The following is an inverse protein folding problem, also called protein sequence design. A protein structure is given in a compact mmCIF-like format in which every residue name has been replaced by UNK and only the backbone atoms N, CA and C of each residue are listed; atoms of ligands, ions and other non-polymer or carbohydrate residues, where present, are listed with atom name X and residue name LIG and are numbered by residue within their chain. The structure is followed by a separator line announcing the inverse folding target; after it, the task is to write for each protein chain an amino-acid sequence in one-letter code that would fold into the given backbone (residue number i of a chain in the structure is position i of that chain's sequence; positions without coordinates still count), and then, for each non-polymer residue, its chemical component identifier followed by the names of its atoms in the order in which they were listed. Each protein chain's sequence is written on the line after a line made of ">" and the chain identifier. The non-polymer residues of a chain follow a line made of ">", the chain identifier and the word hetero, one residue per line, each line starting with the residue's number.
data_IF_568881513891
#
_entry.id   IF_568881513891
#
_cell.length_a   1.000
_cell.length_b   1.000
_cell.length_c   1.000
_cell.angle_alpha   90.00
_cell.angle_beta   90.00
_cell.angle_gamma   90.00
#
_symmetry.space_group_name_H-M   'P 1'
#
loop_
_entity.id
_entity.type
_entity.pdbx_description
1 polymer ?
#
# COMPACT_ATOMS: atom_id res chain seq x y z
N UNK A 1 -22.16 -4.99 -35.63
CA UNK A 1 -22.44 -5.10 -34.29
C UNK A 1 -22.02 -5.79 -33.27
N UNK A 2 -20.93 -6.44 -33.89
CA UNK A 2 -20.00 -7.66 -32.78
C UNK A 2 -18.76 -6.46 -32.24
N UNK A 3 -17.99 -6.09 -33.17
CA UNK A 3 -17.05 -4.85 -32.54
C UNK A 3 -17.09 -4.44 -31.13
N UNK A 4 -18.46 -3.27 -31.57
CA UNK A 4 -18.63 -2.51 -30.07
C UNK A 4 -18.65 -3.21 -28.91
N UNK A 5 -19.28 -4.31 -28.81
CA UNK A 5 -19.61 -5.41 -27.91
C UNK A 5 -18.19 -5.82 -27.14
N UNK A 6 -17.40 -6.41 -27.83
CA UNK A 6 -15.58 -6.65 -27.63
C UNK A 6 -15.21 -5.97 -26.88
N UNK A 7 -15.43 -4.92 -27.70
CA UNK A 7 -14.76 -3.34 -26.78
C UNK A 7 -14.64 -3.15 -25.75
N UNK A 8 -16.70 -3.47 -25.51
CA UNK A 8 -17.12 -2.76 -23.79
C UNK A 8 -16.56 -3.88 -23.05
N UNK A 9 -16.52 -5.21 -23.43
CA UNK A 9 -16.37 -6.45 -22.21
C UNK A 9 -15.20 -6.08 -21.71
N UNK A 10 -14.03 -6.08 -22.96
CA UNK A 10 -12.51 -5.95 -22.97
C UNK A 10 -12.46 -4.92 -21.76
N UNK A 11 -13.11 -3.65 -21.90
CA UNK A 11 -13.09 -2.50 -20.96
C UNK A 11 -13.34 -2.49 -19.66
N UNK A 12 -14.71 -3.44 -19.48
CA UNK A 12 -15.34 -4.09 -18.57
C UNK A 12 -14.25 -4.65 -17.67
N UNK A 13 -13.73 -5.73 -18.37
CA UNK A 13 -12.52 -6.83 -17.73
C UNK A 13 -11.29 -5.84 -17.35
N UNK A 14 -11.30 -4.65 -17.82
CA UNK A 14 -9.92 -3.93 -17.27
C UNK A 14 -10.50 -3.24 -16.30
N UNK A 15 -11.63 -2.44 -16.29
CA UNK A 15 -11.94 -2.10 -14.84
C UNK A 15 -11.98 -2.52 -13.81
N UNK A 16 -12.55 -4.03 -13.98
CA UNK A 16 -12.99 -5.28 -12.78
C UNK A 16 -11.24 -5.31 -12.41
N UNK A 17 -10.24 -5.48 -13.01
CA UNK A 17 -9.07 -5.80 -12.85
C UNK A 17 -8.02 -4.62 -12.08
N UNK A 18 -8.76 -3.81 -12.85
CA UNK A 18 -7.63 -2.51 -11.68
C UNK A 18 -8.73 -2.11 -10.61
N UNK A 19 -10.27 -2.08 -10.18
CA UNK A 19 -10.63 -2.71 -8.98
C UNK A 19 -9.70 -3.52 -8.34
N UNK A 20 -9.99 -4.74 -8.85
CA UNK A 20 -9.39 -5.93 -7.57
C UNK A 20 -7.93 -5.76 -7.52
N UNK A 21 -6.97 -4.91 -7.97
CA UNK A 21 -5.86 -4.81 -7.35
C UNK A 21 -5.65 -3.00 -6.55
N UNK A 22 -6.54 -2.19 -6.78
CA UNK A 22 -6.91 -1.55 -5.75
C UNK A 22 -7.45 -2.17 -4.39
N UNK A 23 -8.21 -3.01 -4.53
CA UNK A 23 -8.71 -3.17 -3.21
C UNK A 23 -8.00 -4.50 -2.52
N UNK A 24 -7.20 -5.43 -3.17
CA UNK A 24 -5.68 -5.77 -2.73
C UNK A 24 -4.61 -5.14 -2.33
N UNK A 25 -4.22 -4.25 -2.96
CA UNK A 25 -3.28 -3.49 -2.40
C UNK A 25 -3.88 -2.38 -1.29
N UNK A 26 -5.15 -2.36 -1.16
CA UNK A 26 -5.62 -1.47 0.20
C UNK A 26 -6.31 -2.72 1.09
N UNK A 27 -6.10 -3.91 0.88
CA UNK A 27 -5.91 -5.14 2.29
C UNK A 27 -4.94 -5.31 2.65
N UNK A 28 -3.87 -5.52 1.85
CA UNK A 28 -2.30 -5.32 2.84
C UNK A 28 -1.88 -4.07 3.48
N UNK A 29 -2.56 -2.66 2.99
CA UNK A 29 -2.24 -1.82 3.76
C UNK A 29 -2.57 -1.79 5.10
N UNK A 30 -4.06 -2.44 5.15
CA UNK A 30 -4.50 -2.92 6.44
C UNK A 30 -4.08 -3.46 7.51
N UNK A 31 -3.02 -4.46 6.72
CA UNK A 31 -2.09 -5.41 7.82
C UNK A 31 -0.93 -4.71 8.46
N UNK A 32 -0.70 -3.13 7.96
CA UNK A 32 0.67 -2.56 8.17
C UNK A 32 -0.67 -1.70 9.68
N UNK A 33 0.22 -1.68 10.73
CA UNK A 33 -0.28 -0.71 11.91
C UNK A 33 -0.37 0.20 11.82
N UNK A 34 0.65 0.90 11.27
CA UNK A 34 1.04 2.19 11.02
C UNK A 34 0.44 3.02 10.14
N UNK A 35 -0.71 2.69 9.00
CA UNK A 35 -1.76 2.50 8.18
C UNK A 35 -3.05 2.71 9.35
N UNK A 36 -3.05 2.01 9.85
CA UNK A 36 -4.60 1.60 10.96
C UNK A 36 -4.23 3.04 11.70
N UNK A 37 -3.26 3.25 12.56
CA UNK A 37 -3.17 4.44 13.48
C UNK A 37 -3.34 5.23 12.49
N UNK A 38 -3.08 6.03 11.37
CA UNK A 38 -3.22 6.55 10.45
C UNK A 38 -4.92 7.08 10.14
N UNK A 39 -5.44 5.83 9.92
CA UNK A 39 -6.77 5.33 9.46
C UNK A 39 -7.68 6.10 10.68
N UNK A 40 -7.19 5.56 12.10
CA UNK A 40 -7.86 6.08 12.77
C UNK A 40 -7.97 7.28 13.75
N UNK A 41 -6.45 7.97 13.40
CA UNK A 41 -6.14 9.63 13.74
C UNK A 41 -7.23 10.12 13.16
N UNK A 42 -7.69 9.94 11.46
CA UNK A 42 -8.38 10.63 10.83
C UNK A 42 -10.10 10.62 11.09
N UNK A 43 -10.09 9.71 11.75
CA UNK A 43 -11.28 9.35 12.09
C UNK A 43 -12.14 8.18 11.00
N UNK A 44 -11.56 8.14 9.95
CA UNK A 44 -11.98 7.14 9.21
C UNK A 44 -13.03 5.72 9.64
N UNK A 45 -12.68 4.72 10.55
CA UNK A 45 -12.88 4.08 11.02
C UNK A 45 -13.89 4.31 11.87
N UNK A 46 -14.94 5.49 12.09
CA UNK A 46 -15.93 5.74 12.97
C UNK A 46 -16.73 5.87 11.83
N UNK A 47 -16.48 5.99 10.33
CA UNK A 47 -17.34 6.63 9.05
C UNK A 47 -18.15 5.56 8.82
N UNK A 48 -19.92 5.38 8.80
CA UNK A 48 -20.45 4.89 8.54
C UNK A 48 -20.01 3.79 6.79
N UNK A 49 -19.97 4.85 6.06
CA UNK A 49 -19.05 4.01 4.48
C UNK A 49 -18.40 3.70 4.18
N UNK A 50 -17.15 4.10 5.20
CA UNK A 50 -15.90 3.27 5.35
C UNK A 50 -16.08 2.18 5.83
N UNK A 51 -16.92 1.65 7.19
CA UNK A 51 -17.49 0.41 8.09
C UNK A 51 -17.59 -0.08 6.65
N UNK A 52 -19.00 0.23 5.86
CA UNK A 52 -19.44 -0.57 4.96
C UNK A 52 -18.44 -1.77 3.78
N UNK A 53 -17.81 -0.55 3.43
CA UNK A 53 -16.52 -0.73 2.25
C UNK A 53 -15.50 -2.11 3.52
N UNK A 54 -15.67 -1.67 4.29
CA UNK A 54 -14.83 -2.95 5.23
C UNK A 54 -15.42 -4.38 4.94
N UNK A 55 -16.73 -3.93 5.39
CA UNK A 55 -17.71 -5.11 5.52
C UNK A 55 -17.94 -5.85 3.90
N UNK A 56 -17.61 -5.04 3.22
CA UNK A 56 -17.26 -5.58 1.62
C UNK A 56 -16.57 -6.21 1.48
N UNK A 57 -15.10 -5.88 1.41
CA UNK A 57 -14.05 -6.52 1.56
C UNK A 57 -13.66 -8.09 2.41
N UNK A 58 -14.85 -8.02 2.77
CA UNK A 58 -14.85 -9.52 3.86
C UNK A 58 -14.91 -10.86 2.54
N UNK A 59 -15.62 -10.39 1.55
CA UNK A 59 -15.73 -11.39 0.13
C UNK A 59 -14.36 -11.85 0.15
N UNK A 60 -13.07 -11.21 0.20
CA UNK A 60 -11.36 -11.78 0.03
C UNK A 60 -11.07 -12.92 0.97
N UNK A 61 -11.82 -13.04 1.91
CA UNK A 61 -11.90 -14.43 2.81
C UNK A 61 -12.47 -15.67 2.56
N UNK A 62 -13.27 -15.50 1.09
CA UNK A 62 -13.97 -16.99 0.53
C UNK A 62 -13.13 -17.44 -0.39
N UNK A 63 -12.38 -18.26 -0.23
CA UNK A 63 -11.61 -19.70 -0.83
C UNK A 63 -11.45 -19.26 -2.46
N UNK A 64 -12.66 -19.55 -2.87
CA UNK A 64 -12.09 -18.93 -4.22
C UNK A 64 -11.30 -17.86 -4.98
N UNK A 65 -11.14 -16.80 -3.86
CA UNK A 65 -10.24 -15.74 -4.14
C UNK A 65 -9.01 -15.38 -3.47
N UNK A 66 -8.57 -16.51 -2.64
CA UNK A 66 -7.70 -17.17 -2.07
C UNK A 66 -6.14 -17.64 -2.88
N UNK A 67 -6.95 -18.81 -3.90
CA UNK A 67 -6.38 -19.55 -4.39
C UNK A 67 -5.87 -18.85 -5.76
N UNK A 68 -6.18 -17.64 -6.31
CA UNK A 68 -6.08 -16.83 -7.45
C UNK A 68 -4.45 -16.54 -7.89
N UNK A 69 -3.56 -17.33 -8.64
CA UNK A 69 -2.51 -17.13 -9.35
C UNK A 69 -1.80 -15.69 -9.58
N UNK A 70 -3.01 -14.79 -9.67
CA UNK A 70 -2.69 -12.99 -10.16
C UNK A 70 -2.58 -12.78 -8.95
N UNK A 71 -2.92 -13.14 -7.44
CA UNK A 71 -2.57 -12.76 -6.32
C UNK A 71 -1.33 -12.87 -5.62
N UNK A 72 -1.03 -14.04 -6.20
CA UNK A 72 0.52 -14.82 -6.00
C UNK A 72 1.65 -14.21 -6.58
N UNK A 73 1.57 -13.59 -8.49
CA UNK A 73 2.37 -12.65 -9.11
C UNK A 73 2.93 -11.31 -8.44
N UNK A 74 1.66 -11.02 -8.00
CA UNK A 74 0.81 -10.05 -7.66
C UNK A 74 1.59 -9.05 -6.78
N UNK A 75 1.21 -10.02 -5.75
CA UNK A 75 1.89 -9.76 -4.42
C UNK A 75 3.67 -10.03 -4.44
N UNK A 76 4.27 -11.11 -5.07
CA UNK A 76 5.60 -10.70 -5.13
C UNK A 76 5.94 -9.39 -6.00
N UNK A 77 5.46 -8.91 -7.30
CA UNK A 77 6.45 -7.85 -7.34
C UNK A 77 5.90 -6.48 -6.47
N UNK A 78 4.68 -6.68 -6.04
CA UNK A 78 4.35 -5.49 -4.62
C UNK A 78 5.36 -5.69 -3.31
N UNK A 79 5.95 -6.79 -3.39
CA UNK A 79 6.94 -7.35 -2.01
C UNK A 79 8.17 -7.19 -2.59
N UNK A 80 8.55 -7.19 -3.34
CA UNK A 80 10.23 -6.95 -4.15
C UNK A 80 10.15 -5.22 -3.91
N UNK A 81 9.02 -4.57 -4.57
CA UNK A 81 9.26 -3.07 -4.62
C UNK A 81 8.95 -2.34 -3.05
N UNK A 82 8.47 -2.87 -2.15
CA UNK A 82 8.56 -2.55 -1.06
C UNK A 82 9.98 -2.69 -0.07
N UNK A 83 10.39 -4.26 -0.22
CA UNK A 83 11.88 -4.55 0.23
C UNK A 83 12.69 -3.64 -0.40
N UNK A 84 12.51 -3.09 -1.74
CA UNK A 84 13.99 -2.72 -2.01
C UNK A 84 13.69 -1.11 -1.47
N UNK A 85 12.51 -0.26 -1.39
CA UNK A 85 12.52 0.61 -0.48
C UNK A 85 13.00 0.55 0.42
N UNK A 86 12.69 -0.35 1.54
CA UNK A 86 13.28 -0.67 2.93
C UNK A 86 14.21 -1.09 3.00
N UNK A 87 15.26 -1.65 2.47
CA UNK A 87 16.51 -1.46 2.21
C UNK A 87 17.14 -0.29 1.76
N UNK A 88 16.63 0.18 1.30
CA UNK A 88 17.35 1.64 0.71
C UNK A 88 17.36 2.43 1.94
N UNK A 89 16.19 3.06 2.74
CA UNK A 89 15.71 3.45 3.97
C UNK A 89 16.98 3.17 4.94
N UNK A 90 16.79 1.47 5.33
CA UNK A 90 17.94 1.30 6.42
C UNK A 90 19.13 1.58 5.49
N UNK A 91 19.87 1.13 4.51
CA UNK A 91 21.12 1.33 4.37
C UNK A 91 21.32 3.15 4.61
N UNK A 92 20.40 3.99 4.64
CA UNK A 92 20.81 5.14 4.95
C UNK A 92 20.72 5.48 6.32
N UNK A 93 20.07 4.81 7.33
CA UNK A 93 19.79 4.99 8.46
C UNK A 93 21.44 4.44 9.00
N UNK A 94 21.50 3.26 8.61
CA UNK A 94 23.04 2.72 9.20
C UNK A 94 23.94 3.75 8.44
N UNK A 95 24.47 4.41 7.72
CA UNK A 95 25.15 5.48 7.34
C UNK A 95 24.83 6.82 8.44
N UNK A 96 24.02 7.49 8.32
CA UNK A 96 23.47 8.28 9.41
C UNK A 96 24.06 8.19 10.93
N UNK A 97 24.26 7.00 11.03
CA UNK A 97 24.62 6.49 12.63
C UNK A 97 26.11 6.49 12.43
N UNK A 98 26.59 6.36 11.37
CA UNK A 98 28.42 6.13 11.48
C UNK A 98 29.00 7.29 10.82
N UNK A 99 28.21 8.34 10.69
CA UNK A 99 28.55 9.73 10.66
C UNK A 99 29.07 10.52 12.27
N UNK A 100 30.19 10.87 12.48
CA UNK A 100 30.56 11.76 13.51
C UNK A 100 30.00 12.99 13.74
N UNK A 101 29.17 13.27 14.95
CA UNK A 101 28.14 14.31 15.19
C UNK A 101 29.00 15.67 14.17
N UNK A 102 28.37 16.41 13.51
CA UNK A 102 28.67 17.87 13.03
C UNK A 102 28.75 18.60 14.12
N UNK A 103 30.24 19.38 13.24
CA UNK A 103 31.07 20.46 13.89
C UNK A 103 29.78 21.29 14.93
N UNK A 104 29.93 21.58 16.07
CA UNK A 104 29.21 22.13 17.24
C UNK A 104 30.40 23.99 16.19
N UNK A 105 29.59 24.45 15.79
CA UNK A 105 29.96 25.43 15.26
C UNK A 105 29.86 26.52 16.53
N UNK A 106 31.09 26.66 17.58
CA UNK A 106 30.80 27.18 18.90
C UNK A 106 30.61 28.82 17.86
N UNK A 107 29.22 29.38 18.34
CA UNK A 107 29.16 31.30 18.29
C UNK A 107 30.06 31.57 19.01
N UNK A 108 30.92 32.19 18.52
CA UNK A 108 31.83 33.45 18.65
C UNK A 108 30.74 34.83 18.43
N UNK A 109 30.19 34.81 20.14
CA UNK A 109 30.05 36.25 20.14
C UNK A 109 30.68 36.82 21.00
N UNK A 110 31.52 37.27 20.28
CA UNK A 110 32.13 38.71 20.83
C UNK A 110 31.67 39.55 21.53
N UNK A 111 31.82 40.03 22.73
CA UNK A 111 31.53 41.22 23.69
C UNK A 111 31.99 41.25 24.74
#
# INVERSE_FOLDING_TARGET
>A
MRNVTDGLMKSIEEQARTRFQSELEFIQCLANPNYLNFLAQRGFLRERPFINYLKYLLYWKEPDYLVNAQCAKFIDEQQLLHWQHYSRKRTRLQQALQQPPPPQHANATAK
#
